data_IF_370406899439
#
_entry.id   IF_370406899439
#
_cell.length_a   1.000
_cell.length_b   1.000
_cell.length_c   1.000
_cell.angle_alpha   90.00
_cell.angle_beta   90.00
_cell.angle_gamma   90.00
#
_symmetry.space_group_name_H-M   'P 1'
#
loop_
_entity.id
_entity.type
_entity.pdbx_description
1 polymer ?
#
# COMPACT_ATOMS: atom_id res chain seq x y z
N UNK A 1 -33.40 -9.55 7.81
CA UNK A 1 -32.82 -9.06 8.91
C UNK A 1 -31.57 -8.32 8.83
N UNK A 2 -30.69 -8.50 8.16
CA UNK A 2 -29.81 -7.37 8.29
C UNK A 2 -30.10 -5.87 8.20
N UNK A 3 -31.16 -5.10 7.48
CA UNK A 3 -31.59 -3.87 7.21
C UNK A 3 -31.87 -3.07 8.59
N UNK A 4 -32.18 -4.41 9.31
CA UNK A 4 -33.30 -4.29 10.84
C UNK A 4 -31.84 -3.87 11.93
N UNK A 5 -30.84 -4.97 11.89
CA UNK A 5 -29.41 -4.49 12.37
C UNK A 5 -28.88 -3.17 11.91
N UNK A 6 -28.81 -2.92 11.21
CA UNK A 6 -28.56 -1.50 10.54
C UNK A 6 -29.05 -0.39 11.20
N UNK A 7 -30.26 -0.20 10.91
CA UNK A 7 -30.98 0.34 11.68
C UNK A 7 -31.23 0.44 12.97
N UNK A 8 -31.26 -0.67 13.66
CA UNK A 8 -30.56 -0.72 15.08
C UNK A 8 -29.57 0.36 15.42
N UNK A 9 -28.34 -0.15 14.91
CA UNK A 9 -27.11 0.30 15.07
C UNK A 9 -27.02 1.71 14.67
N UNK A 10 -27.52 2.48 13.59
CA UNK A 10 -28.01 3.90 13.78
C UNK A 10 -28.78 4.39 14.77
N UNK A 11 -29.47 3.72 15.08
CA UNK A 11 -31.04 4.56 15.94
C UNK A 11 -30.21 4.44 17.27
N UNK A 12 -29.35 3.49 17.27
CA UNK A 12 -28.56 3.62 18.75
C UNK A 12 -27.29 4.95 19.07
N UNK A 13 -26.74 4.59 18.05
CA UNK A 13 -25.48 5.81 17.60
C UNK A 13 -26.74 7.42 17.34
N UNK A 14 -27.22 7.52 17.01
CA UNK A 14 -28.06 8.87 16.78
C UNK A 14 -28.69 9.04 18.48
N UNK A 15 -28.95 8.06 19.13
CA UNK A 15 -29.82 8.26 20.60
C UNK A 15 -28.67 9.14 21.32
N UNK A 16 -27.30 7.54 21.33
CA UNK A 16 -25.79 8.26 22.10
C UNK A 16 -25.29 9.53 21.64
N UNK A 17 -25.66 10.32 20.45
CA UNK A 17 -25.49 11.91 20.15
C UNK A 17 -26.09 12.67 20.56
N UNK A 18 -27.54 12.05 20.56
CA UNK A 18 -28.11 13.24 21.19
C UNK A 18 -28.24 13.23 22.77
N UNK A 19 -28.06 12.24 23.34
CA UNK A 19 -27.99 12.50 24.84
C UNK A 19 -26.63 13.41 25.14
N UNK A 20 -25.22 12.99 23.92
CA UNK A 20 -24.44 13.36 24.59
C UNK A 20 -24.16 15.18 24.23
N UNK A 21 -24.84 15.63 23.32
CA UNK A 21 -24.59 16.80 22.75
C UNK A 21 -26.26 17.54 24.02
N UNK A 22 -27.01 16.79 24.33
CA UNK A 22 -27.86 16.94 25.59
C UNK A 22 -26.90 17.70 26.77
N UNK A 23 -26.55 16.51 27.13
CA UNK A 23 -25.45 16.62 28.39
C UNK A 23 -24.51 17.72 28.31
N UNK A 24 -23.94 18.15 27.24
CA UNK A 24 -22.72 18.80 26.87
C UNK A 24 -23.79 20.39 26.90
N UNK A 25 -24.74 20.69 26.37
CA UNK A 25 -25.56 21.68 26.48
C UNK A 25 -26.12 21.71 27.78
N UNK A 26 -26.49 21.03 28.45
CA UNK A 26 -26.93 21.09 30.03
C UNK A 26 -25.95 21.40 30.95
N UNK A 27 -24.88 21.11 30.38
CA UNK A 27 -23.31 21.35 31.88
C UNK A 27 -22.80 22.71 31.27
N UNK A 28 -23.38 23.14 30.15
CA UNK A 28 -22.82 24.37 29.89
C UNK A 28 -24.07 25.61 30.41
N UNK A 29 -24.83 25.35 29.85
CA UNK A 29 -26.47 26.23 30.66
C UNK A 29 -26.58 26.57 31.95
N UNK A 30 -26.26 25.14 33.22
CA UNK A 30 -26.93 25.45 34.36
C UNK A 30 -26.08 24.51 35.11
N UNK A 31 -25.66 23.45 34.81
CA UNK A 31 -25.40 22.77 36.21
C UNK A 31 -23.87 22.81 36.43
N UNK A 32 -23.23 23.53 37.43
CA UNK A 32 -22.04 23.49 37.99
C UNK A 32 -21.57 22.13 38.08
N UNK A 33 -22.12 20.95 38.53
CA UNK A 33 -21.34 19.65 38.71
C UNK A 33 -21.22 18.54 37.41
N UNK A 34 -21.82 19.32 36.26
CA UNK A 34 -21.92 18.87 34.70
C UNK A 34 -20.46 19.34 34.37
N UNK A 35 -20.65 20.86 34.45
CA UNK A 35 -19.55 21.52 33.95
C UNK A 35 -18.09 20.98 34.77
N UNK A 36 -17.60 20.49 35.80
CA UNK A 36 -16.50 20.17 36.46
C UNK A 36 -16.24 18.73 35.92
N UNK A 37 -17.45 17.78 35.87
CA UNK A 37 -17.35 16.72 35.01
C UNK A 37 -16.76 16.91 33.44
N UNK A 38 -17.30 17.82 33.18
CA UNK A 38 -16.91 18.19 31.24
C UNK A 38 -15.51 18.80 31.07
N UNK A 39 -14.85 19.84 32.40
CA UNK A 39 -13.69 19.92 32.50
C UNK A 39 -12.68 18.70 32.68
N UNK A 40 -13.09 17.66 33.81
CA UNK A 40 -12.39 16.90 34.01
C UNK A 40 -12.26 15.36 32.28
N UNK A 41 -13.37 15.56 31.87
CA UNK A 41 -13.51 15.05 30.42
C UNK A 41 -12.53 15.91 29.58
N UNK A 42 -12.46 17.02 29.21
CA UNK A 42 -11.63 17.56 28.21
C UNK A 42 -10.14 17.82 28.70
N UNK A 43 -9.68 18.16 30.14
CA UNK A 43 -8.31 18.22 30.66
C UNK A 43 -7.67 16.70 30.85
N UNK A 44 -8.72 15.34 31.15
CA UNK A 44 -7.73 14.42 31.48
C UNK A 44 -7.80 13.19 30.46
N UNK A 45 -9.33 13.31 29.90
CA UNK A 45 -10.06 12.21 29.06
C UNK A 45 -9.66 12.10 27.98
N UNK A 46 -9.54 13.24 27.57
CA UNK A 46 -9.97 13.86 25.61
C UNK A 46 -8.74 13.76 25.44
N UNK A 47 -6.63 13.84 26.20
CA UNK A 47 -5.97 13.82 26.08
C UNK A 47 -5.57 12.21 25.61
N UNK A 48 -6.07 11.15 26.71
CA UNK A 48 -6.13 9.82 27.02
C UNK A 48 -6.32 9.29 25.64
N UNK A 49 -8.15 9.47 25.84
CA UNK A 49 -8.09 9.20 24.43
C UNK A 49 -7.64 9.33 22.99
N UNK A 50 -7.15 10.50 22.97
CA UNK A 50 -6.50 10.59 21.70
C UNK A 50 -5.14 9.72 21.64
N UNK A 51 -4.19 10.16 22.49
CA UNK A 51 -3.36 9.04 22.65
C UNK A 51 -3.90 7.82 22.30
N UNK A 52 -4.42 6.99 22.74
CA UNK A 52 -4.72 5.80 22.57
C UNK A 52 -5.40 5.74 20.97
N UNK A 53 -6.29 6.29 20.48
CA UNK A 53 -6.73 6.02 18.75
C UNK A 53 -5.17 6.78 18.18
N UNK A 54 -4.05 7.64 18.64
CA UNK A 54 -3.06 8.03 17.74
C UNK A 54 -2.30 6.67 17.40
N UNK A 55 -1.74 6.24 18.91
CA UNK A 55 -1.17 5.37 19.58
C UNK A 55 -1.67 3.46 18.31
N UNK A 56 -3.22 3.62 18.06
CA UNK A 56 -3.73 2.01 17.55
C UNK A 56 -3.06 2.76 16.05
N UNK A 57 -3.46 4.17 15.43
CA UNK A 57 -3.37 4.50 14.28
C UNK A 57 -1.97 3.96 13.49
N UNK A 58 -1.01 4.47 14.30
CA UNK A 58 0.47 4.66 14.15
C UNK A 58 1.23 3.18 13.67
N UNK A 59 0.30 2.05 14.91
CA UNK A 59 0.73 0.71 14.59
C UNK A 59 0.09 0.40 13.93
N UNK A 60 -0.89 0.68 13.26
CA UNK A 60 -1.74 -0.23 12.16
C UNK A 60 -0.88 0.69 10.92
N UNK A 61 -0.51 1.62 11.27
CA UNK A 61 0.41 2.51 10.22
C UNK A 61 2.10 1.88 10.03
N UNK A 62 2.73 1.37 10.63
CA UNK A 62 3.49 0.53 11.08
C UNK A 62 3.76 -0.60 10.40
N UNK A 63 2.65 -1.98 10.24
CA UNK A 63 2.05 -2.86 9.85
C UNK A 63 1.99 -2.77 8.13
N UNK A 64 0.85 -1.84 7.77
CA UNK A 64 -0.07 -1.59 6.62
C UNK A 64 1.01 -0.92 5.25
N UNK A 65 2.10 0.01 6.20
CA UNK A 65 3.34 0.27 5.28
C UNK A 65 3.70 -0.23 4.59
N UNK A 66 4.75 -1.35 5.34
CA UNK A 66 5.59 -2.12 4.75
C UNK A 66 5.08 -3.16 3.89
N UNK A 67 4.08 -3.69 4.64
CA UNK A 67 2.92 -4.71 3.51
C UNK A 67 2.77 -4.07 1.90
N UNK A 68 2.09 -2.65 1.96
CA UNK A 68 1.84 -1.64 1.26
C UNK A 68 2.76 -1.48 0.13
N UNK A 69 4.46 -1.35 0.11
CA UNK A 69 5.42 -1.38 -0.18
C UNK A 69 5.25 -2.45 -1.21
N UNK A 70 5.51 -3.78 -0.71
CA UNK A 70 5.61 -4.71 -1.27
C UNK A 70 4.36 -5.06 -2.65
N UNK A 71 3.36 -4.59 -2.00
CA UNK A 71 1.85 -4.97 -3.35
C UNK A 71 2.04 -3.79 -4.28
N UNK A 72 2.81 -2.54 -3.90
CA UNK A 72 2.73 -1.51 -4.98
C UNK A 72 4.07 -2.16 -5.90
N UNK A 73 5.01 -2.50 -5.54
CA UNK A 73 5.84 -3.42 -6.42
C UNK A 73 5.87 -4.71 -7.58
N UNK A 74 4.42 -5.35 -6.60
CA UNK A 74 3.76 -6.41 -6.99
C UNK A 74 2.91 -6.01 -8.28
N UNK A 75 1.82 -4.95 -7.57
CA UNK A 75 0.72 -4.43 -8.72
C UNK A 75 1.57 -3.63 -9.65
N UNK A 76 2.83 -2.73 -9.45
CA UNK A 76 3.16 -2.01 -10.74
C UNK A 76 3.46 -3.08 -12.03
N UNK A 77 4.22 -4.07 -11.20
CA UNK A 77 4.69 -5.34 -11.89
C UNK A 77 3.49 -6.06 -12.82
N UNK A 78 2.37 -5.55 -12.63
CA UNK A 78 1.35 -6.01 -13.18
C UNK A 78 0.50 -5.18 -14.38
N UNK A 79 0.15 -4.31 -13.84
CA UNK A 79 -0.32 -3.28 -14.43
C UNK A 79 0.51 -2.50 -15.22
N UNK A 80 1.57 -2.37 -15.31
CA UNK A 80 2.45 -2.08 -16.35
C UNK A 80 2.99 -3.24 -17.24
N UNK A 81 2.56 -2.84 -18.45
CA UNK A 81 2.70 -4.42 -19.09
C UNK A 81 4.83 -4.40 -19.63
N UNK A 82 5.27 -5.11 -19.11
CA UNK A 82 6.72 -5.54 -19.21
C UNK A 82 7.12 -4.87 -20.49
N UNK A 83 8.43 -4.38 -20.35
CA UNK A 83 8.83 -3.58 -21.20
C UNK A 83 9.46 -4.68 -21.90
N UNK A 84 9.12 -5.45 -23.18
CA UNK A 84 10.35 -6.19 -24.06
C UNK A 84 10.86 -5.28 -24.56
N UNK A 85 12.13 -4.79 -23.44
CA UNK A 85 13.03 -3.77 -23.61
C UNK A 85 13.92 -3.82 -25.33
N UNK A 86 13.98 -4.92 -25.56
CA UNK A 86 14.91 -5.77 -26.69
C UNK A 86 14.01 -6.00 -27.83
N UNK A 87 12.35 -6.27 -27.93
CA UNK A 87 11.92 -6.84 -28.71
C UNK A 87 10.86 -6.11 -30.00
N UNK A 88 12.11 -5.71 -30.80
CA UNK A 88 11.51 -4.93 -32.16
C UNK A 88 9.96 -5.55 -32.62
N UNK A 89 9.33 -4.18 -31.88
CA UNK A 89 7.87 -4.19 -32.17
C UNK A 89 7.46 -3.99 -33.80
N UNK A 90 8.42 -3.83 -34.86
CA UNK A 90 8.34 -3.72 -35.87
C UNK A 90 8.77 -5.36 -36.45
N UNK A 91 9.59 -6.17 -35.64
CA UNK A 91 9.96 -7.73 -36.51
C UNK A 91 8.48 -8.06 -36.02
N UNK A 92 7.97 -8.35 -34.28
CA UNK A 92 6.92 -8.60 -33.88
C UNK A 92 5.58 -8.20 -35.15
N UNK A 93 5.25 -7.46 -35.45
CA UNK A 93 4.05 -6.66 -36.48
C UNK A 93 4.83 -7.76 -37.95
N UNK A 94 5.78 -7.58 -38.29
CA UNK A 94 6.11 -8.31 -39.66
C UNK A 94 6.23 -9.69 -39.39
N UNK A 95 6.41 -10.45 -38.55
CA UNK A 95 6.19 -11.87 -38.14
C UNK A 95 4.37 -12.18 -38.32
N UNK A 96 3.66 -11.41 -37.98
CA UNK A 96 2.34 -11.32 -37.46
C UNK A 96 1.73 -11.46 -38.69
N UNK A 97 2.07 -10.52 -39.72
CA UNK A 97 1.69 -10.34 -41.14
C UNK A 97 2.02 -11.39 -41.87
N UNK A 98 2.80 -12.13 -41.93
CA UNK A 98 3.40 -13.10 -42.27
C UNK A 98 2.91 -14.36 -42.41
N UNK A 99 2.57 -14.70 -41.07
CA UNK A 99 1.73 -15.62 -40.23
C UNK A 99 0.22 -15.66 -41.01
N UNK A 100 -0.52 -14.42 -40.85
CA UNK A 100 -1.74 -14.41 -41.50
C UNK A 100 -1.77 -14.45 -42.79
N UNK A 101 -0.56 -13.75 -43.74
CA UNK A 101 -0.11 -13.97 -45.28
C UNK A 101 -0.48 -15.73 -45.10
N UNK A 102 0.35 -16.75 -44.80
CA UNK A 102 0.39 -17.98 -44.79
C UNK A 102 -1.01 -18.69 -44.46
N UNK A 103 -1.52 -18.49 -43.44
CA UNK A 103 -2.69 -18.74 -43.34
C UNK A 103 -4.45 -18.23 -44.10
N UNK A 104 -3.92 -17.69 -44.95
CA UNK A 104 -4.99 -16.62 -45.60
C UNK A 104 -4.14 -17.64 -47.16
N UNK A 105 -3.72 -17.89 -47.44
CA UNK A 105 -3.24 -19.16 -48.83
C UNK A 105 -3.38 -20.21 -48.32
N UNK A 106 -3.19 -20.68 -47.32
CA UNK A 106 -4.11 -22.38 -46.97
C UNK A 106 -5.17 -22.59 -46.66
N UNK A 107 -5.99 -21.01 -46.58
CA UNK A 107 -7.57 -21.40 -46.82
C UNK A 107 -8.22 -20.81 -48.35
N UNK A 108 -7.24 -20.65 -49.14
CA UNK A 108 -8.20 -20.16 -50.66
C UNK A 108 -7.06 -21.31 -51.35
N UNK A 109 -6.19 -22.03 -50.66
CA UNK A 109 -5.34 -23.31 -51.56
C UNK A 109 -6.10 -24.50 -51.65
N UNK A 110 -6.93 -24.33 -51.24
CA UNK A 110 -7.92 -25.92 -50.90
C UNK A 110 -7.46 -26.70 -50.02
N UNK A 111 -6.81 -27.51 -48.75
CA UNK A 111 -6.91 -28.08 -48.07
C UNK A 111 -8.04 -29.07 -48.21
N UNK A 112 -7.94 -30.55 -48.63
CA UNK A 112 -8.66 -31.45 -48.62
C UNK A 112 -9.42 -32.11 -47.86
N UNK A 113 -9.71 -31.50 -47.06
CA UNK A 113 -10.73 -32.35 -45.73
C UNK A 113 -11.09 -31.22 -44.83
N UNK A 114 -12.69 -31.29 -45.17
CA UNK A 114 -13.42 -29.92 -44.29
C UNK A 114 -13.50 -30.44 -42.86
N UNK A 115 -12.71 -30.89 -42.27
CA UNK A 115 -12.87 -30.94 -40.50
C UNK A 115 -11.35 -30.06 -40.34
N UNK A 116 -10.69 -30.00 -41.22
CA UNK A 116 -10.03 -28.71 -40.80
C UNK A 116 -9.92 -27.15 -41.46
N UNK A 117 -10.38 -26.94 -41.93
CA UNK A 117 -10.77 -25.75 -42.41
C UNK A 117 -11.56 -24.40 -41.39
N UNK A 118 -12.35 -25.67 -40.64
CA UNK A 118 -12.97 -24.83 -39.16
C UNK A 118 -11.80 -24.46 -38.42
N UNK A 119 -10.63 -25.62 -37.77
CA UNK A 119 -9.65 -24.90 -36.76
C UNK A 119 -8.72 -23.77 -37.87
N UNK A 120 -8.37 -23.62 -38.97
CA UNK A 120 -7.82 -22.74 -40.24
C UNK A 120 -8.46 -21.58 -39.92
N UNK A 121 -9.56 -21.26 -40.06
CA UNK A 121 -10.16 -20.08 -39.93
C UNK A 121 -10.48 -19.81 -38.00
N UNK A 122 -10.63 -20.44 -37.06
CA UNK A 122 -10.50 -20.21 -35.87
C UNK A 122 -9.04 -19.24 -35.85
N UNK A 123 -7.94 -20.06 -36.70
CA UNK A 123 -6.35 -19.44 -36.09
C UNK A 123 -6.30 -18.05 -36.98
N UNK A 124 -6.68 -18.05 -38.07
CA UNK A 124 -6.79 -16.89 -38.61
C UNK A 124 -7.72 -15.49 -38.11
N UNK A 125 -8.92 -15.87 -37.63
CA UNK A 125 -9.03 -15.12 -36.35
C UNK A 125 -8.42 -14.48 -35.34
N UNK A 126 -8.06 -15.46 -34.97
CA UNK A 126 -6.89 -15.35 -33.48
C UNK A 126 -5.70 -14.14 -33.71
N UNK A 127 -4.93 -14.60 -34.87
CA UNK A 127 -4.03 -14.05 -35.37
C UNK A 127 -4.08 -12.61 -36.08
N UNK A 128 -5.42 -12.42 -36.60
CA UNK A 128 -6.21 -11.42 -37.41
C UNK A 128 -6.30 -9.92 -36.11
N UNK A 129 -6.64 -10.54 -34.99
CA UNK A 129 -7.18 -10.08 -33.65
C UNK A 129 -5.33 -9.63 -33.07
N UNK A 130 -4.76 -10.65 -32.88
CA UNK A 130 -3.44 -10.51 -32.40
C UNK A 130 -3.03 -9.63 -32.95
N UNK A 131 -3.31 -9.14 -34.76
CA UNK A 131 -2.42 -7.46 -35.82
C UNK A 131 -2.63 -6.99 -35.05
N UNK A 132 -4.41 -6.71 -35.15
CA UNK A 132 -4.68 -5.53 -34.96
C UNK A 132 -4.51 -4.71 -33.28
N UNK A 133 -4.50 -5.79 -32.32
CA UNK A 133 -3.98 -5.43 -30.74
C UNK A 133 -2.22 -4.75 -31.30
N UNK A 134 -1.68 -5.76 -32.20
CA UNK A 134 -0.20 -5.24 -32.13
C UNK A 134 0.15 -3.90 -33.18
N UNK A 135 -1.14 -3.73 -33.80
CA UNK A 135 -1.01 -2.41 -34.86
C UNK A 135 -1.34 -1.45 -33.94
N UNK A 136 -2.84 -1.56 -33.09
CA UNK A 136 -2.96 -0.17 -32.06
C UNK A 136 -2.14 0.20 -31.25
N UNK A 137 -1.23 -1.00 -30.78
CA UNK A 137 -0.25 -0.61 -30.18
C UNK A 137 1.02 0.07 -31.20
N UNK A 138 1.41 -0.09 -31.99
CA UNK A 138 2.38 0.58 -32.33
C UNK A 138 2.10 2.00 -32.57
N UNK A 139 0.67 2.62 -32.66
CA UNK A 139 0.68 3.82 -33.20
C UNK A 139 0.90 4.21 -31.55
N UNK A 140 0.91 4.08 -30.22
CA UNK A 140 1.51 4.91 -29.27
C UNK A 140 3.05 4.57 -29.10
N UNK A 141 3.70 5.82 -28.34
CA UNK A 141 4.96 6.77 -28.37
C UNK A 141 5.48 5.49 -27.57
N UNK A 142 6.64 5.25 -28.13
CA UNK A 142 7.88 4.18 -27.60
C UNK A 142 8.40 4.25 -26.36
N UNK A 143 8.23 5.93 -25.72
CA UNK A 143 8.92 5.96 -24.46
C UNK A 143 7.44 5.86 -23.89
N UNK A 144 6.53 5.97 -23.59
CA UNK A 144 5.12 5.72 -22.99
C UNK A 144 5.53 4.06 -22.32
N UNK A 145 5.95 3.29 -23.69
CA UNK A 145 5.56 2.36 -23.31
C UNK A 145 6.28 1.25 -22.90
N UNK A 146 7.81 1.40 -23.22
CA UNK A 146 8.80 1.15 -22.94
C UNK A 146 9.50 1.69 -21.38
N UNK A 147 9.49 2.97 -21.57
CA UNK A 147 10.39 3.65 -20.15
C UNK A 147 9.05 3.71 -18.88
N UNK A 148 8.34 3.94 -18.95
CA UNK A 148 6.94 3.83 -18.35
C UNK A 148 7.51 2.90 -17.09
N UNK A 149 7.56 1.56 -17.54
CA UNK A 149 8.03 0.61 -15.87
C UNK A 149 9.19 0.56 -15.96
N UNK A 150 10.12 0.46 -16.33
CA UNK A 150 11.27 0.68 -15.18
C UNK A 150 11.96 2.14 -14.92
N UNK A 151 11.11 3.36 -15.32
CA UNK A 151 10.32 4.28 -14.45
C UNK A 151 9.84 4.34 -12.91
N UNK A 152 9.14 3.79 -13.47
CA UNK A 152 8.02 3.43 -12.28
C UNK A 152 8.79 2.69 -11.15
N UNK A 153 9.05 2.10 -11.52
CA UNK A 153 10.17 0.61 -10.61
C UNK A 153 11.35 1.28 -9.71
N UNK A 154 12.03 1.86 -10.81
CA UNK A 154 13.16 2.67 -10.08
C UNK A 154 12.82 3.84 -9.20
N UNK A 155 11.61 4.24 -9.49
CA UNK A 155 10.76 5.30 -8.77
C UNK A 155 10.53 4.97 -7.44
N UNK A 156 9.82 4.01 -7.33
CA UNK A 156 9.23 3.41 -6.30
C UNK A 156 10.48 2.91 -5.32
N UNK A 157 11.80 2.18 -6.10
CA UNK A 157 12.90 1.74 -5.69
C UNK A 157 13.51 2.53 -5.26
N UNK A 158 13.59 3.55 -5.40
CA UNK A 158 14.45 4.86 -5.34
C UNK A 158 14.00 5.49 -3.48
N UNK A 159 12.58 5.95 -3.84
CA UNK A 159 11.35 5.96 -2.77
C UNK A 159 11.76 5.52 -1.14
N UNK A 160 11.63 3.74 -1.42
CA UNK A 160 11.92 3.01 -0.50
C UNK A 160 13.39 3.13 -0.06
N UNK A 161 14.28 2.95 -0.82
CA UNK A 161 15.43 3.07 -0.44
C UNK A 161 15.70 4.76 0.49
N UNK A 162 15.48 5.84 -0.11
CA UNK A 162 15.62 7.08 0.55
C UNK A 162 14.89 6.77 1.76
N UNK A 163 13.17 6.33 1.92
CA UNK A 163 12.65 6.15 3.31
C UNK A 163 13.21 5.29 4.35
N UNK A 164 13.86 4.17 3.95
CA UNK A 164 14.91 3.12 5.38
C UNK A 164 15.94 3.99 5.08
N UNK A 165 16.51 4.51 4.09
CA UNK A 165 18.04 5.24 4.45
C UNK A 165 18.31 6.61 6.12
N UNK A 166 16.78 7.27 5.78
CA UNK A 166 16.35 8.48 6.48
C UNK A 166 15.85 7.32 7.83
N UNK A 167 15.32 6.82 8.45
CA UNK A 167 14.78 6.09 9.22
C UNK A 167 16.18 5.48 9.97
N UNK A 168 17.03 4.80 8.97
CA UNK A 168 18.11 4.06 9.69
C UNK A 168 18.96 5.60 10.21
N UNK A 169 19.02 6.46 9.87
CA UNK A 169 19.88 7.81 10.11
C UNK A 169 19.32 7.85 11.37
N UNK A 170 17.76 8.26 12.07
CA UNK A 170 16.87 8.45 12.51
C UNK A 170 17.42 7.29 13.75
N UNK A 171 17.54 6.16 13.89
CA UNK A 171 17.65 5.49 14.76
C UNK A 171 19.01 5.52 14.94
N UNK A 172 19.82 5.87 14.94
CA UNK A 172 21.54 6.53 14.80
C UNK A 172 21.85 7.63 15.43
N UNK A 173 20.81 8.81 15.00
CA UNK A 173 20.46 9.71 15.86
C UNK A 173 20.11 9.56 17.32
N UNK A 174 19.43 8.87 17.58
CA UNK A 174 18.11 8.32 18.83
C UNK A 174 19.28 7.54 19.67
N UNK A 175 20.32 7.06 19.01
CA UNK A 175 20.75 6.17 19.89
C UNK A 175 22.19 6.77 19.93
N UNK A 176 23.14 7.86 19.71
CA UNK A 176 23.96 9.21 20.40
C UNK A 176 23.33 9.89 21.07
N UNK A 177 22.25 10.22 20.67
CA UNK A 177 21.37 11.35 21.30
C UNK A 177 20.33 11.63 21.40
N UNK A 178 19.71 11.40 22.96
CA UNK A 178 18.49 11.18 24.11
C UNK A 178 17.58 12.39 23.51
N UNK A 179 17.98 13.73 23.04
CA UNK A 179 17.35 14.97 22.99
C UNK A 179 16.97 14.86 21.52
N UNK A 180 17.29 13.98 20.48
CA UNK A 180 16.62 13.91 18.98
C UNK A 180 15.38 13.21 19.11
N UNK A 181 14.87 12.81 20.11
CA UNK A 181 13.58 12.26 20.60
C UNK A 181 12.09 13.43 20.44
N UNK A 182 11.30 13.12 19.17
CA UNK A 182 9.86 13.85 19.05
C UNK A 182 9.18 14.36 20.29
N UNK A 183 9.67 14.98 21.28
CA UNK A 183 9.73 15.75 22.22
C UNK A 183 9.14 17.36 21.87
N UNK A 184 8.03 17.49 22.48
CA UNK A 184 7.69 19.19 22.02
C UNK A 184 8.32 19.78 22.43
N UNK A 185 9.26 20.41 21.71
CA UNK A 185 10.50 21.56 21.64
C UNK A 185 9.55 22.94 21.98
N UNK A 186 9.99 23.32 23.79
CA UNK A 186 9.55 24.83 23.63
C UNK A 186 10.72 25.90 22.88
N UNK A 187 10.17 26.53 21.95
CA UNK A 187 10.75 27.31 20.79
C UNK A 187 10.66 26.79 19.69
N UNK A 188 10.23 27.28 19.04
CA UNK A 188 10.31 26.80 17.07
C UNK A 188 11.43 27.87 16.57
N UNK A 189 12.34 27.46 16.39
CA UNK A 189 13.65 28.05 15.10
C UNK A 189 12.83 27.76 14.19
N UNK A 190 12.17 28.47 13.34
CA UNK A 190 11.72 27.68 12.26
C UNK A 190 13.12 27.76 11.49
N UNK A 191 13.24 26.76 10.47
CA UNK A 191 14.79 26.70 9.57
C UNK A 191 15.88 25.99 10.14
N UNK A 192 16.10 26.23 11.54
CA UNK A 192 17.45 25.65 11.89
C UNK A 192 17.83 24.06 11.53
N UNK A 193 17.05 23.34 11.72
CA UNK A 193 16.97 21.81 11.99
C UNK A 193 16.85 20.71 10.77
N UNK A 194 16.29 21.61 9.38
CA UNK A 194 15.48 20.70 8.32
C UNK A 194 16.81 20.99 6.95
N UNK A 195 17.56 19.78 6.71
CA UNK A 195 18.24 19.76 5.86
C UNK A 195 18.81 20.84 5.17
N UNK A 196 19.38 22.10 5.87
CA UNK A 196 19.82 23.28 5.40
C UNK A 196 20.80 23.24 3.98
N UNK A 197 21.51 22.42 4.18
CA UNK A 197 21.97 21.85 2.49
C UNK A 197 21.33 22.29 1.31
N UNK A 198 20.18 21.62 1.26
CA UNK A 198 19.40 21.35 0.26
C UNK A 198 17.90 22.18 0.11
N UNK A 199 17.58 23.00 1.75
CA UNK A 199 16.66 23.79 1.40
C UNK A 199 15.38 23.23 0.84
N UNK A 200 14.85 23.90 -0.29
CA UNK A 200 13.38 23.79 -0.77
C UNK A 200 12.69 21.99 -1.61
N UNK A 201 14.55 21.65 -1.74
CA UNK A 201 14.58 20.61 -1.83
C UNK A 201 14.40 19.31 -1.38
N UNK A 202 15.11 19.60 0.13
CA UNK A 202 14.52 18.71 1.12
C UNK A 202 13.58 18.65 1.24
N UNK A 203 12.52 19.76 1.48
CA UNK A 203 11.09 20.08 1.45
C UNK A 203 10.62 19.29 1.04
N UNK A 204 11.05 19.61 -0.43
CA UNK A 204 10.00 18.60 -1.75
C UNK A 204 9.73 17.19 -1.15
N UNK A 205 11.19 16.96 -1.11
CA UNK A 205 11.11 15.18 -0.80
C UNK A 205 10.87 14.94 0.34
N UNK A 206 10.85 15.69 2.03
CA UNK A 206 9.73 15.00 2.55
C UNK A 206 8.52 14.86 2.21
N UNK A 207 7.75 16.13 1.46
CA UNK A 207 6.40 15.77 0.56
C UNK A 207 5.84 14.90 -0.01
N UNK A 208 6.96 14.73 -0.95
CA UNK A 208 6.67 13.43 -1.76
C UNK A 208 6.95 12.09 -1.00
N UNK A 209 7.85 11.61 0.34
CA UNK A 209 7.93 11.10 0.79
C UNK A 209 7.03 10.73 1.60
N UNK A 210 6.27 11.69 2.35
CA UNK A 210 4.83 11.45 3.28
C UNK A 210 3.86 11.15 2.03
N UNK A 211 3.67 11.75 1.06
CA UNK A 211 2.87 11.29 0.36
C UNK A 211 2.55 9.82 -0.53
N UNK A 212 3.88 9.56 -0.52
CA UNK A 212 4.51 8.18 -0.46
C UNK A 212 3.94 7.13 0.34
N UNK A 213 4.08 7.43 1.67
CA UNK A 213 3.90 6.40 3.18
C UNK A 213 2.54 6.80 2.73
N UNK A 214 1.69 8.06 2.72
CA UNK A 214 0.43 7.66 2.85
C UNK A 214 -0.30 6.93 1.69
N UNK A 215 0.30 6.92 0.45
CA UNK A 215 -0.26 5.68 -0.67
C UNK A 215 -0.37 4.34 -0.01
N UNK A 216 1.39 4.38 0.00
CA UNK A 216 1.94 2.88 0.53
C UNK A 216 0.90 2.18 1.73
N UNK A 217 0.65 2.99 2.72
CA UNK A 217 -0.34 2.26 3.63
C UNK A 217 -2.02 2.59 3.81
N UNK A 218 -2.38 3.11 2.56
CA UNK A 218 -3.72 2.91 2.31
C UNK A 218 -4.21 1.92 1.43
N UNK A 219 -2.90 1.41 0.89
CA UNK A 219 -2.88 0.47 -0.06
C UNK A 219 -2.73 -0.69 0.84
N UNK A 220 -1.60 -1.19 1.95
CA UNK A 220 -1.26 -1.99 2.75
C UNK A 220 -2.61 -2.40 3.37
N UNK A 221 -3.46 -1.52 4.33
CA UNK A 221 -4.99 -1.43 4.42
C UNK A 221 -5.81 -2.11 4.15
N UNK A 222 -5.88 -1.96 2.80
CA UNK A 222 -7.14 -2.38 1.80
C UNK A 222 -6.38 -3.95 1.47
N UNK A 223 -4.79 -3.92 1.13
CA UNK A 223 -4.70 -5.27 0.74
C UNK A 223 -4.62 -6.10 1.79
N UNK A 224 -4.68 -5.97 3.08
CA UNK A 224 -4.81 -7.08 4.38
C UNK A 224 -5.91 -7.58 4.67
N UNK A 225 -5.18 -8.63 5.26
CA UNK A 225 -6.95 -9.64 5.48
C UNK A 225 -7.79 -9.30 6.05
N UNK A 226 -7.36 -8.74 7.16
CA UNK A 226 -8.25 -7.86 8.14
C UNK A 226 -9.19 -7.17 7.75
N UNK A 227 -8.80 -6.16 6.51
CA UNK A 227 -9.64 -4.85 6.29
C UNK A 227 -9.95 -5.55 5.14
N UNK A 228 -9.79 -6.19 4.54
CA UNK A 228 -10.48 -6.49 2.98
C UNK A 228 -12.04 -5.88 2.42
N UNK A 229 -12.28 -6.78 3.69
CA UNK A 229 -14.00 -6.73 3.72
C UNK A 229 -14.72 -5.22 3.24
N UNK A 230 -13.51 -4.65 3.88
CA UNK A 230 -13.94 -2.46 3.55
C UNK A 230 -13.75 -2.12 2.41
N UNK A 231 -13.24 -2.86 1.63
CA UNK A 231 -13.11 -2.49 0.74
C UNK A 231 -14.07 -2.29 -0.42
N UNK A 232 -14.46 -0.54 -0.74
CA UNK A 232 -15.66 -0.27 -1.59
C UNK A 232 -15.76 -1.02 -2.75
N UNK A 233 -17.09 -1.73 -3.02
CA UNK A 233 -17.50 -2.27 -4.64
C UNK A 233 -18.50 -1.08 -5.07
N UNK A 234 -18.49 -0.92 -6.46
CA UNK A 234 -19.33 0.11 -6.81
C UNK A 234 -20.88 -0.77 -6.78
N UNK A 235 -21.88 0.31 -6.65
CA UNK A 235 -23.22 -0.32 -5.98
C UNK A 235 -23.27 -1.56 -5.21
N UNK A 236 -22.80 -1.87 -4.48
CA UNK A 236 -22.78 -2.85 -3.80
C UNK A 236 -21.82 -2.73 -2.03
N UNK A 237 -22.23 -1.48 -1.50
CA UNK A 237 -21.43 -0.67 -0.66
C UNK A 237 -22.51 -1.11 0.58
N UNK A 238 -22.39 -1.57 1.66
CA UNK A 238 -23.50 -1.45 2.89
C UNK A 238 -23.53 -0.10 3.64
N UNK A 239 -24.22 0.68 4.24
CA UNK A 239 -23.89 1.76 5.33
C UNK A 239 -22.78 1.67 6.20
N UNK A 240 -22.81 0.39 6.47
CA UNK A 240 -21.78 -0.25 7.88
C UNK A 240 -20.13 0.17 7.18
N UNK A 241 -20.24 -0.52 6.14
CA UNK A 241 -18.81 -0.67 5.42
C UNK A 241 -18.36 0.91 5.26
N UNK A 242 -19.51 1.47 4.37
CA UNK A 242 -18.92 3.19 4.22
C UNK A 242 -18.37 3.89 5.27
N UNK A 243 -19.13 3.80 6.76
CA UNK A 243 -18.49 4.20 7.90
C UNK A 243 -17.16 3.41 8.08
N UNK A 244 -17.65 2.31 8.40
CA UNK A 244 -16.06 2.14 8.98
C UNK A 244 -14.72 2.15 7.56
N UNK A 245 -15.23 2.26 6.42
CA UNK A 245 -14.27 3.08 5.71
C UNK A 245 -13.69 4.22 6.01
N UNK A 246 -14.80 5.40 6.60
CA UNK A 246 -14.27 6.56 6.64
C UNK A 246 -13.68 6.79 7.91
N UNK A 247 -14.01 6.13 9.57
CA UNK A 247 -13.70 5.42 10.42
C UNK A 247 -11.75 5.51 10.13
N UNK A 248 -11.95 4.35 9.04
CA UNK A 248 -10.83 3.45 8.97
C UNK A 248 -9.74 4.93 8.42
N UNK A 249 -10.60 5.37 7.49
CA UNK A 249 -9.19 6.16 6.67
C UNK A 249 -9.03 7.79 7.28
N UNK A 250 -10.01 8.22 8.30
CA UNK A 250 -9.66 9.12 9.13
C UNK A 250 -8.55 8.90 10.16
N UNK A 251 -8.68 7.59 11.06
CA UNK A 251 -7.94 6.97 11.82
C UNK A 251 -6.50 7.08 10.88
N UNK A 252 -6.13 6.97 9.95
CA UNK A 252 -4.84 6.49 9.39
C UNK A 252 -4.55 7.69 8.80
N UNK A 253 -5.27 8.50 8.21
CA UNK A 253 -4.73 10.22 8.07
C UNK A 253 -4.48 11.02 9.41
N UNK A 254 -5.24 10.77 10.69
CA UNK A 254 -4.86 11.53 11.98
C UNK A 254 -3.81 11.05 12.20
N UNK A 255 -3.00 9.51 12.08
CA UNK A 255 -2.01 8.74 12.52
C UNK A 255 -0.78 9.77 11.54
N UNK A 256 -0.77 9.66 10.14
CA UNK A 256 0.27 10.29 9.17
C UNK A 256 1.35 11.58 9.85
N UNK A 257 1.13 12.53 9.95
CA UNK A 257 1.89 13.41 10.95
C UNK A 257 2.34 12.85 11.97
N UNK A 258 1.90 11.97 12.70
CA UNK A 258 2.70 11.11 14.35
C UNK A 258 3.60 10.44 13.42
N UNK A 259 3.41 9.49 12.91
CA UNK A 259 3.95 8.44 12.03
C UNK A 259 4.88 8.94 11.39
N UNK A 260 5.05 9.66 10.63
CA UNK A 260 6.12 10.82 10.03
C UNK A 260 7.01 11.63 10.59
N UNK A 261 6.52 12.12 11.91
CA UNK A 261 7.24 12.47 12.96
C UNK A 261 8.03 11.50 13.61
N UNK A 262 7.26 10.51 14.01
CA UNK A 262 8.40 9.12 14.78
C UNK A 262 9.57 8.52 13.70
N UNK A 263 9.19 8.65 12.89
CA UNK A 263 10.28 8.03 11.83
C UNK A 263 11.29 8.58 11.27
N UNK A 264 11.40 9.67 12.14
CA UNK A 264 12.52 10.90 11.79
C UNK A 264 12.19 11.89 10.28
N UNK A 265 11.17 11.26 9.34
CA UNK A 265 11.25 11.89 8.29
C UNK A 265 10.90 13.55 7.85
N UNK A 266 9.78 13.82 9.08
CA UNK A 266 9.84 15.42 9.43
C UNK A 266 9.89 15.50 10.30
N UNK A 267 10.84 17.00 10.86
CA UNK A 267 11.32 17.65 11.83
C UNK A 267 10.03 19.09 12.06
N UNK A 268 8.91 18.99 11.14
CA UNK A 268 8.58 20.67 11.41
C UNK A 268 6.83 19.91 12.02
N UNK A 269 6.88 20.96 12.81
CA UNK A 269 5.26 20.67 13.99
C UNK A 269 4.49 21.57 13.65
N UNK A 270 4.06 21.36 12.07
CA UNK A 270 3.03 22.14 11.48
C UNK A 270 1.80 21.59 12.17
N UNK A 271 1.13 20.99 12.66
CA UNK A 271 0.02 20.82 13.34
C UNK A 271 -0.23 20.57 15.23
N UNK A 272 0.93 21.25 15.73
CA UNK A 272 0.52 21.85 16.56
C UNK A 272 1.11 20.75 17.77
N UNK A 273 0.70 21.48 19.12
CA UNK A 273 1.58 20.53 20.72
C UNK A 273 1.41 18.83 20.43
N UNK A 274 1.95 17.90 19.40
CA UNK A 274 2.13 16.36 19.82
C UNK A 274 3.09 16.08 20.19
N UNK A 275 3.98 17.24 21.34
CA UNK A 275 4.25 16.53 22.87
C UNK A 275 3.63 16.75 23.55
N UNK A 276 2.06 16.50 23.61
CA UNK A 276 1.16 16.02 24.89
C UNK A 276 0.58 14.66 24.83
N UNK A 277 1.49 13.81 23.89
CA UNK A 277 1.00 12.29 23.94
C UNK A 277 2.11 11.68 24.69
N UNK A 278 1.86 10.99 26.02
CA UNK A 278 2.89 10.69 27.03
C UNK A 278 3.50 9.29 26.54
N UNK A 279 3.34 8.33 25.00
CA UNK A 279 3.81 7.35 24.77
C UNK A 279 5.03 7.44 23.76
N UNK A 280 4.86 9.17 23.19
CA UNK A 280 5.72 9.54 22.38
C UNK A 280 7.15 10.03 23.16
N UNK A 281 7.00 10.48 24.12
CA UNK A 281 8.28 10.36 25.52
C UNK A 281 8.84 9.72 25.57
N UNK A 282 8.84 8.04 25.83
CA UNK A 282 8.85 6.77 26.31
C UNK A 282 10.22 6.64 24.79
N UNK A 283 11.64 6.57 24.99
CA UNK A 283 12.55 6.08 24.11
C UNK A 283 12.75 5.13 23.90
N UNK A 284 12.14 3.84 24.52
CA UNK A 284 12.15 2.73 24.33
C UNK A 284 11.02 2.18 23.30
N UNK A 285 9.60 2.87 23.25
CA UNK A 285 8.56 3.03 22.45
C UNK A 285 9.27 3.33 20.84
N UNK A 286 9.33 4.40 20.94
CA UNK A 286 10.40 4.80 19.24
C UNK A 286 10.86 3.95 19.19
N UNK A 287 12.20 3.94 19.95
CA UNK A 287 13.34 3.29 19.09
C UNK A 287 12.50 2.00 18.77
N UNK A 288 11.97 0.65 19.35
CA UNK A 288 11.34 -0.02 19.09
C UNK A 288 10.69 0.09 17.87
N UNK A 289 9.87 1.34 17.61
CA UNK A 289 9.03 1.29 16.39
C UNK A 289 10.31 1.17 15.56
N UNK A 290 10.33 2.61 15.44
CA UNK A 290 11.70 3.05 14.10
C UNK A 290 12.40 1.67 13.60
N UNK A 291 13.05 0.68 14.81
CA UNK A 291 13.54 -0.27 14.63
C UNK A 291 12.78 -1.64 13.51
N UNK A 292 11.43 -1.91 14.48
CA UNK A 292 10.52 -2.56 13.73
C UNK A 292 10.03 -2.11 12.16
N UNK A 293 9.94 -0.62 11.92
CA UNK A 293 9.63 -0.61 10.38
C UNK A 293 10.46 -0.28 9.72
N UNK A 294 12.21 0.13 10.30
CA UNK A 294 13.45 -0.22 9.63
C UNK A 294 13.64 -1.80 8.95
N UNK A 295 13.37 -2.93 10.04
CA UNK A 295 13.41 -4.09 9.60
C UNK A 295 12.44 -4.50 8.46
N UNK A 296 10.86 -4.56 8.94
CA UNK A 296 9.94 -4.82 8.30
C UNK A 296 10.01 -4.42 6.59
N UNK A 297 10.52 -3.11 6.76
CA UNK A 297 10.60 -2.64 5.16
C UNK A 297 11.78 -2.80 4.63
N UNK A 298 13.19 -3.00 5.46
CA UNK A 298 14.39 -3.61 5.02
C UNK A 298 13.61 -5.11 4.63
N UNK A 299 13.18 -6.02 5.05
CA UNK A 299 13.06 -7.64 4.97
C UNK A 299 11.79 -7.10 3.69
N UNK A 300 11.12 -6.74 3.11
CA UNK A 300 10.31 -6.74 2.24
C UNK A 300 10.69 -6.28 0.61
N UNK A 301 11.79 -4.83 1.06
CA UNK A 301 12.94 -4.38 0.24
C UNK A 301 13.39 -5.70 -0.55
N UNK A 302 14.31 -6.45 0.28
CA UNK A 302 15.57 -7.65 0.22
C UNK A 302 14.54 -8.83 -0.65
N UNK A 303 13.19 -9.25 0.38
CA UNK A 303 12.89 -9.83 -0.78
C UNK A 303 12.37 -9.73 -2.30
N UNK A 304 11.81 -8.53 -2.42
CA UNK A 304 11.49 -7.91 -3.64
C UNK A 304 12.47 -7.57 -4.57
N UNK A 305 13.55 -7.26 -4.17
CA UNK A 305 14.85 -7.30 -5.07
C UNK A 305 15.72 -8.83 -5.19
N UNK A 306 15.37 -9.91 -3.88
CA UNK A 306 15.96 -10.78 -4.37
C UNK A 306 14.55 -11.52 -5.43
N UNK A 307 13.76 -11.54 -5.62
CA UNK A 307 12.83 -11.98 -6.27
C UNK A 307 12.89 -12.20 -7.66
N UNK A 308 13.15 -10.46 -7.89
CA UNK A 308 13.45 -9.69 -9.17
C UNK A 308 15.06 -10.18 -9.58
N UNK A 309 15.95 -10.21 -9.14
CA UNK A 309 17.17 -10.72 -9.73
C UNK A 309 16.81 -12.38 -10.20
N UNK A 310 16.16 -13.00 -8.86
CA UNK A 310 16.29 -14.49 -9.52
C UNK A 310 15.46 -14.76 -10.69
N UNK A 311 14.47 -13.81 -11.02
CA UNK A 311 13.22 -13.91 -11.89
C UNK A 311 14.54 -13.87 -13.26
N UNK A 312 14.89 -12.38 -13.81
CA UNK A 312 15.77 -12.09 -14.59
C UNK A 312 17.05 -13.06 -14.45
N UNK A 313 18.10 -13.53 -13.53
CA UNK A 313 18.97 -14.53 -13.87
C UNK A 313 18.37 -15.91 -14.33
N UNK A 314 17.02 -16.75 -14.10
CA UNK A 314 16.19 -17.19 -14.77
C UNK A 314 16.05 -16.87 -15.70
N UNK A 315 15.71 -15.82 -16.42
CA UNK A 315 15.85 -15.88 -18.16
C UNK A 315 16.42 -15.41 -18.99
N UNK A 316 17.86 -14.85 -18.39
CA UNK A 316 18.95 -14.74 -18.62
C UNK A 316 19.85 -16.28 -18.95
N UNK A 317 19.55 -17.01 -18.47
CA UNK A 317 19.90 -18.51 -18.18
C UNK A 317 19.01 -19.84 -19.30
N UNK A 318 18.11 -18.67 -19.74
CA UNK A 318 17.14 -19.79 -20.64
C UNK A 318 16.27 -20.53 -19.73
N UNK A 319 16.39 -20.50 -19.16
CA UNK A 319 15.54 -21.74 -18.34
C UNK A 319 14.02 -21.50 -18.38
N UNK A 320 13.24 -20.43 -18.90
CA UNK A 320 11.84 -20.49 -19.07
C UNK A 320 11.52 -21.50 -20.45
N UNK A 321 12.42 -21.57 -21.13
CA UNK A 321 12.27 -22.47 -22.52
C UNK A 321 12.00 -24.29 -21.78
N UNK A 322 12.25 -24.13 -20.78
CA UNK A 322 12.21 -25.98 -20.39
C UNK A 322 10.97 -26.00 -19.75
N UNK A 323 10.22 -27.43 -20.59
CA UNK A 323 8.72 -27.06 -20.09
C UNK A 323 9.20 -28.11 -18.62
N UNK A 324 8.53 -26.83 -18.18
CA UNK A 324 7.81 -27.00 -16.32
C UNK A 324 6.91 -27.90 -16.17
N UNK A 325 7.49 -29.21 -16.01
CA UNK A 325 7.26 -30.74 -15.24
C UNK A 325 7.52 -30.32 -14.39
N UNK A 326 7.47 -29.88 -13.20
CA UNK A 326 6.78 -30.34 -12.15
C UNK A 326 6.56 -29.69 -10.99
N UNK A 327 5.49 -29.72 -10.46
CA UNK A 327 4.09 -29.50 -9.54
C UNK A 327 5.23 -28.66 -8.63
N UNK A 328 5.09 -26.82 -8.55
CA UNK A 328 4.70 -26.48 -6.82
C UNK A 328 3.59 -26.75 -6.54
N UNK A 329 3.25 -27.54 -5.89
CA UNK A 329 2.52 -28.24 -4.61
C UNK A 329 2.99 -27.02 -3.68
N UNK A 330 2.49 -26.28 -3.64
CA UNK A 330 1.93 -25.52 -2.35
C UNK A 330 1.49 -26.27 -1.42
N UNK A 331 1.87 -26.84 -0.60
CA UNK A 331 1.65 -27.49 0.59
C UNK A 331 0.48 -26.84 1.66
N UNK A 332 -0.48 -27.43 1.75
CA UNK A 332 -1.02 -26.11 2.90
C UNK A 332 -0.68 -26.57 3.78
N UNK A 333 0.00 -25.91 4.62
CA UNK A 333 -0.01 -26.62 6.51
C UNK A 333 -1.02 -27.49 6.85
N UNK A 334 -2.34 -27.36 6.48
CA UNK A 334 -3.66 -28.05 6.55
C UNK A 334 -3.70 -29.49 6.58
N UNK A 335 -2.91 -30.06 5.85
CA UNK A 335 -2.63 -31.39 5.56
C UNK A 335 -1.90 -32.48 6.66
N UNK A 336 -0.88 -31.48 7.11
CA UNK A 336 0.13 -32.28 8.03
C UNK A 336 -0.55 -32.35 9.44
N UNK A 337 -1.44 -31.70 9.85
CA UNK A 337 -2.02 -31.69 11.17
C UNK A 337 -3.08 -32.15 11.31
N UNK A 338 -3.81 -32.78 10.08
CA UNK A 338 -5.11 -34.04 9.98
C UNK A 338 -4.40 -35.45 10.18
N UNK A 339 -3.31 -35.92 10.35
CA UNK A 339 -2.57 -37.00 9.71
C UNK A 339 -2.13 -37.35 11.19
N UNK A 340 -1.57 -36.45 12.08
CA UNK A 340 -0.93 -36.52 13.36
C UNK A 340 -1.86 -37.32 14.31
N UNK A 341 -3.39 -37.13 14.63
CA UNK A 341 -4.10 -37.23 15.61
C UNK A 341 -5.54 -37.99 15.15
N UNK A 342 -5.07 -39.58 13.99
CA UNK A 342 -6.18 -40.48 14.16
C UNK A 342 -4.89 -41.47 14.55
N UNK A 343 -3.71 -41.91 15.24
CA UNK A 343 -3.31 -42.60 15.71
C UNK A 343 -2.57 -42.81 17.28
N UNK A 344 -3.83 -42.41 18.20
CA UNK A 344 -4.13 -42.33 19.86
C UNK A 344 -4.99 -43.44 19.76
N UNK A 345 -4.86 -44.87 19.98
CA UNK A 345 -5.62 -45.48 21.07
C UNK A 345 -5.12 -45.85 22.15
#
# INVERSE_FOLDING_TARGET
MGRVYETAVVLLLLTLLVLGIVWVASALLHDHTAQESLYALWEYYLPYLYSCISLFGVLLLLLCTPFGLSRMFSITGSLLVKPRLLENVEETVSCALFEEASLSRKLTGGASCWMNMDVIKREFLSMQARRVALEMRRRASPWQRNLGYPLAMLLLLALTVVSVLMVCFHVLELLIDDTAMPRGMEDPHLGAASFSMFGSLGAAVQVVLILYLMVSSVVGFYSSRFFTGLLPRAQDTTLTQIIGNCVSLLVLSSALPVFSRTLGITRFDLLGDFGRYNWLGNFYIVFLYNILFAGLTSACLINTVTWAVQRELMRAFGLHKLPQTVSRSTIPLKLLLASGLSKIQ
#
